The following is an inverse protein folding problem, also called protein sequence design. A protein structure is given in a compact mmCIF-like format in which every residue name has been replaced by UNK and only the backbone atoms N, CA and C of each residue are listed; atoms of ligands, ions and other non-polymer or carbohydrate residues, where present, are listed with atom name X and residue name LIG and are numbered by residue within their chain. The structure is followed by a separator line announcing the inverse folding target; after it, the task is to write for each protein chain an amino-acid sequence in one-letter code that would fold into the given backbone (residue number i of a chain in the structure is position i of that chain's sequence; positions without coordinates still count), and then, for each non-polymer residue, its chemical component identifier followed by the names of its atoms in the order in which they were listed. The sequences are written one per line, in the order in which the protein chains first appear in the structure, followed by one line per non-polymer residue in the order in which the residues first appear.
data_IF_183927428834
#
_entry.id   IF_183927428834
#
_cell.length_a   1.000
_cell.length_b   1.000
_cell.length_c   1.000
_cell.angle_alpha   90.00
_cell.angle_beta   90.00
_cell.angle_gamma   90.00
#
_symmetry.space_group_name_H-M   'P 1'
#
loop_
_entity.id
_entity.type
_entity.pdbx_description
1 polymer ?
#
# COMPACT_ATOMS: atom_id res chain seq x y z
N UNK A 1 32.91 -22.87 8.19
CA UNK A 1 32.59 -21.34 7.50
C UNK A 1 32.79 -20.54 8.58
N UNK A 2 33.07 -19.22 8.18
CA UNK A 2 33.39 -18.30 8.70
C UNK A 2 31.99 -17.81 9.71
N UNK A 3 31.83 -17.59 11.13
CA UNK A 3 30.45 -17.39 11.79
C UNK A 3 30.28 -15.89 11.20
N UNK A 4 29.22 -15.56 10.79
CA UNK A 4 28.92 -14.17 10.95
C UNK A 4 28.31 -13.78 11.69
N UNK A 5 29.04 -12.61 11.77
CA UNK A 5 28.19 -11.13 12.51
C UNK A 5 26.86 -11.48 12.79
N UNK A 6 26.53 -12.04 14.10
CA UNK A 6 24.55 -11.53 13.96
C UNK A 6 24.49 -9.74 13.72
N UNK A 7 23.64 -9.03 13.13
CA UNK A 7 23.73 -7.71 13.36
C UNK A 7 22.46 -7.46 14.12
N UNK A 8 22.48 -6.32 15.18
CA UNK A 8 21.58 -6.07 15.93
C UNK A 8 20.68 -4.96 14.91
N UNK A 9 19.25 -4.95 14.86
CA UNK A 9 18.20 -4.44 14.62
C UNK A 9 17.93 -3.41 15.24
N UNK A 10 17.30 -2.81 15.40
CA UNK A 10 17.01 -1.18 16.10
C UNK A 10 16.24 -0.04 15.31
N UNK A 11 14.76 0.26 15.96
CA UNK A 11 13.65 0.96 15.26
C UNK A 11 13.72 2.29 16.08
N UNK A 12 13.75 3.18 15.33
CA UNK A 12 12.98 4.79 15.71
C UNK A 12 12.01 5.29 15.39
N UNK A 13 10.91 5.20 15.59
CA UNK A 13 9.65 5.62 15.43
C UNK A 13 9.77 7.09 15.19
N UNK A 14 9.88 8.11 14.36
CA UNK A 14 9.49 9.37 14.02
C UNK A 14 7.95 9.89 14.07
N UNK A 15 6.89 9.16 13.70
CA UNK A 15 5.65 9.26 13.37
C UNK A 15 5.02 8.07 13.49
N UNK A 16 3.90 8.26 13.79
CA UNK A 16 2.63 6.54 13.41
C UNK A 16 2.85 6.20 12.14
N UNK A 17 3.13 7.11 10.62
CA UNK A 17 3.47 6.26 9.58
C UNK A 17 4.85 6.36 9.26
N UNK A 18 5.75 6.80 9.78
CA UNK A 18 7.26 6.80 9.41
C UNK A 18 8.53 6.54 10.69
N UNK A 19 9.06 5.34 10.20
CA UNK A 19 9.93 4.82 11.35
C UNK A 19 11.66 5.20 10.61
N UNK A 20 12.75 4.84 11.09
CA UNK A 20 13.56 4.51 10.72
C UNK A 20 14.32 3.07 11.28
N UNK A 21 14.41 2.35 10.83
CA UNK A 21 15.24 1.16 11.00
C UNK A 21 16.72 0.86 10.74
N UNK A 22 17.62 0.58 11.32
CA UNK A 22 18.99 0.37 11.48
C UNK A 22 19.36 -0.75 11.81
N UNK A 23 20.71 -1.28 11.27
CA UNK A 23 20.72 -3.32 11.52
C UNK A 23 22.73 -2.53 11.02
N UNK A 24 23.04 -3.21 12.58
CA UNK A 24 24.60 -3.00 12.68
C UNK A 24 25.03 -4.29 13.23
N UNK A 25 26.07 -5.00 13.70
CA UNK A 25 27.08 -4.36 12.39
C UNK A 25 26.84 -5.42 11.27
N UNK A 26 26.79 -5.19 10.14
CA UNK A 26 26.95 -6.17 8.76
C UNK A 26 28.50 -6.13 8.43
N UNK A 27 28.81 -6.91 7.19
CA UNK A 27 29.88 -7.61 6.44
C UNK A 27 29.81 -6.86 5.69
N UNK A 28 30.99 -5.82 5.09
CA UNK A 28 31.16 -4.90 3.83
C UNK A 28 30.69 -5.34 3.02
N UNK A 29 29.78 -4.66 2.54
CA UNK A 29 28.91 -5.16 1.18
C UNK A 29 27.38 -5.92 1.27
N UNK A 30 27.09 -6.65 2.59
CA UNK A 30 25.79 -6.37 2.93
C UNK A 30 25.07 -5.57 3.32
N UNK A 31 25.34 -4.67 4.08
CA UNK A 31 24.51 -3.03 3.63
C UNK A 31 23.47 -2.82 2.53
N UNK A 32 24.11 -3.25 1.44
CA UNK A 32 23.88 -2.91 0.25
C UNK A 32 23.18 -4.25 -0.22
N UNK A 33 23.48 -4.98 0.04
CA UNK A 33 22.65 -6.33 -0.42
C UNK A 33 21.10 -6.07 -0.06
N UNK A 34 21.40 -6.55 1.50
CA UNK A 34 20.29 -6.37 2.65
C UNK A 34 19.03 -5.30 2.19
N UNK A 35 19.62 -3.94 2.26
CA UNK A 35 19.04 -3.06 2.02
C UNK A 35 17.94 -2.42 0.63
N UNK A 36 18.84 -3.13 -0.41
CA UNK A 36 18.65 -2.94 -1.51
C UNK A 36 17.56 -4.00 -1.94
N UNK A 37 17.24 -5.35 -1.30
CA UNK A 37 16.20 -6.66 -0.80
C UNK A 37 15.07 -5.74 -0.61
N UNK A 38 15.43 -5.61 0.61
CA UNK A 38 14.28 -4.83 1.49
C UNK A 38 13.11 -4.14 0.78
N UNK A 39 13.78 -2.74 0.39
CA UNK A 39 13.27 -1.82 -0.30
C UNK A 39 12.84 -1.77 -1.33
N UNK A 40 12.86 -3.42 -2.30
CA UNK A 40 12.30 -3.85 -3.45
C UNK A 40 11.13 -4.20 -2.83
N UNK A 41 11.47 -5.03 -2.17
CA UNK A 41 10.03 -6.46 -1.51
C UNK A 41 9.22 -4.86 -0.71
N UNK A 42 9.75 -4.05 -0.04
CA UNK A 42 8.66 -3.19 1.08
C UNK A 42 7.65 -2.34 -0.26
N UNK A 43 8.45 -1.88 -1.31
CA UNK A 43 7.92 -0.89 -2.45
C UNK A 43 6.72 -1.74 -3.26
N UNK A 44 7.25 -2.90 -3.71
CA UNK A 44 6.20 -4.08 -4.44
C UNK A 44 5.51 -5.20 -4.02
N UNK A 45 5.79 -5.93 -3.09
CA UNK A 45 5.72 -7.48 -2.61
C UNK A 45 4.81 -7.34 -1.37
N UNK A 46 4.45 -6.25 -0.58
CA UNK A 46 3.39 -5.97 0.17
C UNK A 46 2.00 -6.21 0.39
N UNK A 47 1.59 -7.11 0.43
CA UNK A 47 -0.03 -7.29 0.33
C UNK A 47 -0.75 -5.82 0.72
N UNK A 48 -1.48 -5.30 0.36
CA UNK A 48 -2.84 -4.17 0.07
C UNK A 48 -3.57 -4.08 -0.31
N UNK A 49 -4.54 -3.14 0.13
CA UNK A 49 -6.30 -2.66 -0.49
C UNK A 49 -6.35 -1.75 -0.87
N UNK A 50 -6.87 -1.44 -2.38
CA UNK A 50 -6.79 -0.61 -2.94
C UNK A 50 -8.36 -0.53 -3.83
N UNK A 51 -8.72 0.63 -4.00
CA UNK A 51 -10.26 0.73 -5.10
C UNK A 51 -9.70 0.28 -6.76
N UNK A 52 -10.44 -0.64 -6.75
CA UNK A 52 -9.98 -1.35 -8.56
C UNK A 52 -11.22 -0.93 -9.64
N UNK A 53 -12.31 -0.17 -9.18
CA UNK A 53 -13.44 0.27 -9.94
C UNK A 53 -14.55 1.01 -9.41
N UNK A 54 -15.29 2.15 -9.69
CA UNK A 54 -16.18 2.92 -9.32
C UNK A 54 -17.33 2.71 -10.39
N UNK A 55 -18.59 3.04 -9.98
CA UNK A 55 -19.71 3.34 -10.69
C UNK A 55 -20.32 4.52 -9.80
N UNK A 56 -20.67 5.57 -10.63
CA UNK A 56 -21.74 6.31 -10.26
C UNK A 56 -22.78 6.67 -11.15
N UNK A 57 -23.97 7.04 -10.63
CA UNK A 57 -25.46 6.46 -10.88
C UNK A 57 -25.31 8.04 -12.34
N UNK A 58 -26.02 7.27 -13.36
CA UNK A 58 -25.95 9.03 -14.52
C UNK A 58 -24.50 8.97 -15.31
N UNK A 59 -23.59 8.44 -14.60
CA UNK A 59 -22.46 8.32 -15.35
C UNK A 59 -21.93 7.40 -16.24
N UNK A 60 -21.72 7.70 -17.44
CA UNK A 60 -20.90 6.33 -18.59
C UNK A 60 -19.78 6.03 -18.95
N UNK A 61 -18.42 7.19 -18.25
CA UNK A 61 -17.60 7.22 -18.62
C UNK A 61 -16.58 8.70 -17.90
N UNK A 62 -15.17 8.51 -17.58
CA UNK A 62 -14.99 9.36 -16.35
C UNK A 62 -14.45 10.27 -16.96
N UNK A 63 -14.83 11.38 -18.52
CA UNK A 63 -14.39 12.36 -19.03
C UNK A 63 -16.07 13.47 -18.70
N UNK A 64 -16.80 13.09 -18.00
CA UNK A 64 -18.11 13.52 -17.51
C UNK A 64 -17.83 14.14 -16.01
N UNK A 65 -19.01 15.14 -16.18
CA UNK A 65 -19.49 16.37 -15.06
C UNK A 65 -21.05 15.57 -14.65
N UNK A 66 -21.06 15.39 -13.55
CA UNK A 66 -22.66 15.05 -12.04
C UNK A 66 -23.38 15.88 -12.21
N UNK A 67 -24.13 16.20 -12.61
CA UNK A 67 -25.17 17.29 -12.39
C UNK A 67 -25.75 17.51 -10.87
N UNK A 68 -24.79 18.96 -9.90
CA UNK A 68 -24.85 19.40 -8.75
C UNK A 68 -23.58 19.07 -7.96
N UNK A 69 -22.86 18.20 -8.93
CA UNK A 69 -21.20 17.82 -7.99
C UNK A 69 -20.41 19.26 -8.29
N UNK A 70 -19.73 19.53 -7.49
CA UNK A 70 -18.90 21.05 -8.24
C UNK A 70 -17.61 19.92 -8.37
N UNK A 71 -17.01 18.50 -8.46
CA UNK A 71 -15.81 18.37 -8.68
C UNK A 71 -16.37 17.96 -9.93
N UNK A 72 -15.39 17.23 -10.95
CA UNK A 72 -15.64 16.18 -12.02
C UNK A 72 -15.22 14.86 -11.98
N UNK A 73 -16.03 13.74 -13.01
CA UNK A 73 -15.74 12.51 -12.41
C UNK A 73 -14.10 12.23 -12.12
N UNK A 74 -13.57 12.84 -12.72
CA UNK A 74 -12.13 12.73 -12.92
C UNK A 74 -11.39 12.52 -11.90
N UNK A 75 -11.56 13.86 -11.11
CA UNK A 75 -11.31 14.91 -9.57
C UNK A 75 -11.88 13.26 -8.67
N UNK A 76 -13.12 13.18 -9.14
CA UNK A 76 -13.56 12.20 -8.14
C UNK A 76 -13.05 10.72 -8.36
N UNK A 77 -12.41 10.50 -9.63
CA UNK A 77 -11.64 9.12 -9.47
C UNK A 77 -10.24 9.70 -8.48
N UNK A 78 -9.71 10.48 -8.79
CA UNK A 78 -7.98 11.02 -8.12
C UNK A 78 -8.79 10.73 -6.72
N UNK A 79 -9.51 11.35 -5.56
CA UNK A 79 -10.06 11.42 -4.77
C UNK A 79 -10.10 9.84 -4.29
N UNK A 80 -11.05 8.65 -5.10
CA UNK A 80 -10.80 7.93 -4.98
C UNK A 80 -10.03 7.30 -4.53
N UNK A 81 -8.89 7.16 -5.47
CA UNK A 81 -7.55 6.62 -5.57
C UNK A 81 -6.66 6.88 -4.04
N UNK A 82 -7.29 7.83 -3.70
CA UNK A 82 -6.75 8.51 -2.18
C UNK A 82 -7.15 8.30 -0.52
N UNK A 83 -8.30 7.07 -1.64
CA UNK A 83 -8.39 6.23 0.07
C UNK A 83 -7.74 5.03 0.26
N UNK A 84 -7.70 5.22 1.60
CA UNK A 84 -6.50 3.86 2.22
C UNK A 84 -7.34 2.84 2.77
N UNK A 85 -7.31 1.96 2.32
CA UNK A 85 -8.22 0.81 3.12
C UNK A 85 -7.19 -0.35 3.52
N UNK A 86 -7.35 -1.09 5.03
CA UNK A 86 -6.94 -1.93 5.54
C UNK A 86 -7.85 -3.38 4.84
N UNK A 87 -7.41 -4.63 4.84
CA UNK A 87 -8.14 -5.35 4.67
C UNK A 87 -7.93 -6.67 6.17
N UNK A 88 -8.85 -6.80 6.66
CA UNK A 88 -8.93 -7.50 7.59
C UNK A 88 -9.08 -9.16 7.09
N UNK A 89 -8.97 -9.46 6.33
CA UNK A 89 -8.39 -11.01 5.84
C UNK A 89 -9.44 -12.27 5.94
N UNK A 90 -10.48 -11.46 5.49
CA UNK A 90 -11.56 -12.36 5.87
C UNK A 90 -12.13 -12.31 4.73
N UNK A 91 -11.77 -11.79 3.13
CA UNK A 91 -11.92 -11.80 1.93
C UNK A 91 -11.11 -11.12 1.06
N UNK A 92 -11.37 -10.85 -0.43
CA UNK A 92 -10.01 -10.38 -1.00
C UNK A 92 -11.17 -9.59 -2.39
N UNK A 93 -12.30 -9.57 -2.36
CA UNK A 93 -12.72 -8.12 -2.81
C UNK A 93 -14.14 -7.82 -1.97
N UNK A 94 -14.33 -6.66 -2.24
CA UNK A 94 -16.18 -6.29 -1.28
C UNK A 94 -16.24 -4.97 -2.20
N UNK A 95 -17.71 -4.48 -2.68
CA UNK A 95 -18.02 -3.89 -2.81
C UNK A 95 -18.79 -2.84 -2.02
N UNK A 96 -18.23 -1.68 -1.83
CA UNK A 96 -18.75 -0.11 -1.01
C UNK A 96 -19.32 0.66 -1.58
N UNK A 97 -19.91 0.95 -1.01
CA UNK A 97 -21.93 1.89 -1.54
C UNK A 97 -22.21 3.36 -0.57
N UNK A 98 -22.02 4.35 -1.15
CA UNK A 98 -23.02 5.19 -0.77
C UNK A 98 -24.51 5.48 -1.75
N UNK A 99 -25.11 6.72 -0.71
CA UNK A 99 -26.36 7.29 -1.80
C UNK A 99 -26.63 8.37 -0.50
N UNK A 100 -26.45 9.36 -1.28
CA UNK A 100 -26.15 11.03 -0.01
C UNK A 100 -26.86 11.96 -0.85
N UNK A 101 -27.55 12.75 0.00
CA UNK A 101 -28.47 14.05 -0.41
C UNK A 101 -27.71 15.34 -0.11
N UNK A 102 -27.24 16.44 -1.10
CA UNK A 102 -26.48 17.36 -0.95
C UNK A 102 -27.38 18.34 -0.12
N UNK A 103 -26.80 19.99 0.47
CA UNK A 103 -25.40 19.96 0.80
C UNK A 103 -24.71 19.50 1.80
N UNK A 104 -23.67 19.21 1.18
CA UNK A 104 -22.74 17.80 2.03
C UNK A 104 -21.17 18.21 1.00
N UNK A 105 -20.36 18.04 1.83
CA UNK A 105 -19.15 17.27 1.92
C UNK A 105 -19.05 15.88 1.62
N UNK A 106 -18.64 15.10 0.40
CA UNK A 106 -19.14 13.71 0.88
C UNK A 106 -17.14 13.07 1.08
N UNK A 107 -17.40 12.55 2.30
CA UNK A 107 -15.81 11.93 2.89
C UNK A 107 -15.70 10.60 2.49
N UNK A 108 -14.42 9.75 2.72
CA UNK A 108 -14.54 8.58 2.65
C UNK A 108 -15.31 7.27 3.92
N UNK A 109 -15.64 8.58 4.53
CA UNK A 109 -16.62 7.75 6.31
C UNK A 109 -17.76 8.25 5.81
N UNK A 110 -18.83 8.62 4.53
CA UNK A 110 -19.73 8.48 4.18
C UNK A 110 -20.39 7.05 3.55
N UNK A 111 -18.85 6.41 3.20
CA UNK A 111 -19.56 4.88 2.49
C UNK A 111 -19.78 3.93 3.50
N UNK A 112 -21.02 3.27 3.05
CA UNK A 112 -20.81 1.93 4.10
C UNK A 112 -19.86 0.95 3.45
N UNK A 113 -18.77 1.10 4.62
CA UNK A 113 -17.71 -0.24 3.95
C UNK A 113 -17.97 -1.75 4.37
N UNK A 114 -18.07 -2.54 3.66
CA UNK A 114 -17.81 -3.83 4.26
C UNK A 114 -17.05 -4.67 4.71
N UNK A 115 -17.17 -5.45 6.06
CA UNK A 115 -16.41 -6.02 7.26
C UNK A 115 -15.08 -6.23 6.71
N UNK A 116 -14.74 -7.13 5.67
CA UNK A 116 -14.07 -7.12 4.76
C UNK A 116 -13.06 -6.16 4.62
N UNK A 117 -12.61 -4.85 5.09
CA UNK A 117 -11.79 -3.84 5.22
C UNK A 117 -12.50 -2.57 6.06
N UNK A 118 -11.39 -2.07 6.76
CA UNK A 118 -11.54 -1.06 7.48
C UNK A 118 -10.67 -0.02 6.33
N UNK A 119 -11.35 1.39 6.56
CA UNK A 119 -10.95 2.24 5.75
C UNK A 119 -10.02 3.27 6.72
N UNK A 120 -9.36 3.58 6.65
CA UNK A 120 -7.81 4.24 7.40
C UNK A 120 -7.50 5.67 7.54
N UNK A 121 -8.46 6.12 6.20
CA UNK A 121 -8.68 7.92 6.45
C UNK A 121 -10.04 7.96 6.36
N UNK A 122 -10.88 7.95 7.18
CA UNK A 122 -12.13 8.53 7.16
C UNK A 122 -12.63 9.98 6.54
N UNK A 123 -11.77 10.80 7.18
CA UNK A 123 -11.98 12.13 6.68
C UNK A 123 -11.50 12.39 5.25
N UNK A 124 -11.05 11.37 4.68
CA UNK A 124 -10.65 11.73 3.06
C UNK A 124 -11.97 12.38 1.96
N UNK A 125 -11.50 13.47 1.87
CA UNK A 125 -12.83 14.59 0.86
C UNK A 125 -12.73 13.74 -0.55
N UNK A 126 -13.99 13.29 -0.70
CA UNK A 126 -14.33 12.64 -2.14
C UNK A 126 -14.62 14.15 -3.07
N UNK A 127 -15.92 14.01 -2.90
CA UNK A 127 -16.82 15.50 -3.74
C UNK A 127 -17.64 16.00 -2.64
N UNK A 128 -18.25 17.30 -3.29
CA UNK A 128 -18.93 18.23 -2.96
C UNK A 128 -19.85 18.45 -3.32
N UNK A 129 -21.21 18.40 -2.95
CA UNK A 129 -22.69 18.19 -3.41
C UNK A 129 -23.71 19.64 -3.46
N UNK A 130 -23.78 20.37 -4.28
CA UNK A 130 -24.69 21.56 -4.36
C UNK A 130 -26.03 20.98 -3.44
N UNK A 131 -26.61 22.13 -3.29
CA UNK A 131 -28.17 22.11 -2.69
C UNK A 131 -29.32 21.26 -3.54
N UNK A 132 -30.17 19.87 -3.16
CA UNK A 132 -30.85 19.31 -3.65
C UNK A 132 -29.49 18.36 -4.83
N UNK A 133 -28.45 18.42 -4.97
CA UNK A 133 -28.30 17.31 -5.48
C UNK A 133 -27.89 15.91 -5.22
N UNK A 134 -27.98 14.78 -5.72
CA UNK A 134 -27.78 13.25 -5.21
C UNK A 134 -27.21 12.69 -5.94
N UNK A 135 -26.26 11.95 -5.23
CA UNK A 135 -24.72 11.24 -5.38
C UNK A 135 -25.28 9.70 -5.02
N UNK A 136 -25.46 8.86 -5.85
CA UNK A 136 -25.13 7.42 -5.60
C UNK A 136 -24.09 6.64 -6.50
N UNK A 137 -23.28 6.08 -5.52
CA UNK A 137 -21.78 5.45 -5.82
C UNK A 137 -21.39 4.14 -5.37
N UNK A 138 -21.02 3.48 -6.04
CA UNK A 138 -20.09 2.53 -5.70
C UNK A 138 -18.86 2.51 -6.10
N UNK A 139 -18.22 1.36 -5.15
CA UNK A 139 -16.37 0.83 -5.54
C UNK A 139 -16.33 -0.66 -5.24
N UNK A 140 -15.92 -0.95 -6.30
CA UNK A 140 -15.00 -2.37 -5.74
C UNK A 140 -14.10 -2.21 -5.21
N UNK A 141 -13.38 -2.57 -4.14
CA UNK A 141 -12.50 -2.74 -3.08
C UNK A 141 -11.55 -4.07 -3.27
N UNK A 142 -10.05 -4.11 -3.96
CA UNK A 142 -9.64 -5.19 -3.83
C UNK A 142 -8.59 -5.72 -2.82
N UNK A 143 -7.90 -6.97 -3.25
CA UNK A 143 -6.54 -6.96 -2.39
C UNK A 143 -5.76 -7.65 -3.25
N UNK A 144 -4.57 -6.67 -3.16
CA UNK A 144 -3.45 -6.88 -4.13
C UNK A 144 -1.95 -6.78 -3.44
N UNK A 145 -1.08 -6.48 -4.66
CA UNK A 145 0.72 -6.22 -4.35
C UNK A 145 0.77 -4.68 -5.06
N UNK A 146 1.80 -4.33 -5.47
CA UNK A 146 2.24 -3.17 -5.76
C UNK A 146 1.08 -2.50 -6.24
N UNK A 147 1.27 -2.33 -7.79
CA UNK A 147 0.40 -1.46 -8.56
C UNK A 147 -0.17 -2.00 -10.10
N UNK A 148 -1.43 -1.83 -10.22
CA UNK A 148 -2.06 -2.28 -11.26
C UNK A 148 -2.61 -1.22 -11.73
N UNK A 149 -2.51 -1.07 -13.13
CA UNK A 149 -3.67 -0.43 -13.56
C UNK A 149 -4.92 -0.41 -14.07
N UNK A 150 -5.41 1.02 -14.21
CA UNK A 150 -7.19 0.78 -14.58
C UNK A 150 -7.72 -0.56 -15.58
N UNK A 151 -6.42 -0.19 -16.86
CA UNK A 151 -6.85 -1.59 -17.83
C UNK A 151 -6.82 -3.04 -17.48
N UNK A 152 -5.58 -3.61 -16.30
CA UNK A 152 -5.51 -4.09 -15.89
C UNK A 152 -6.76 -4.91 -14.99
N UNK A 153 -7.71 -3.75 -14.59
CA UNK A 153 -8.45 -4.05 -13.24
C UNK A 153 -10.04 -4.51 -14.41
N UNK A 154 -9.75 -4.00 -15.85
CA UNK A 154 -10.80 -4.66 -16.34
C UNK A 154 -11.16 -6.06 -16.29
N UNK A 155 -13.04 -6.22 -16.55
CA UNK A 155 -13.30 -7.43 -16.53
C UNK A 155 -14.34 -8.03 -17.35
N UNK A 156 -14.00 -8.53 -18.20
CA UNK A 156 -15.48 -8.73 -19.51
C UNK A 156 -16.66 -8.92 -18.28
N UNK A 157 -16.87 -9.19 -17.31
CA UNK A 157 -18.46 -9.31 -16.92
C UNK A 157 -18.80 -8.02 -16.32
N UNK A 158 -17.75 -6.74 -16.67
CA UNK A 158 -18.53 -5.74 -15.85
C UNK A 158 -19.28 -4.68 -16.33
N UNK A 159 -20.50 -4.24 -15.90
CA UNK A 159 -21.14 -3.82 -16.65
C UNK A 159 -20.91 -2.98 -17.42
N UNK A 160 -22.08 -1.97 -18.00
CA UNK A 160 -21.53 -0.47 -18.72
C UNK A 160 -21.93 0.93 -17.95
N UNK A 161 -20.55 1.64 -17.82
CA UNK A 161 -20.71 2.77 -16.77
C UNK A 161 -20.03 2.51 -15.33
N UNK A 162 -19.21 1.29 -15.29
CA UNK A 162 -18.10 1.44 -15.24
C UNK A 162 -16.82 1.89 -15.05
N UNK A 163 -15.80 2.70 -14.04
CA UNK A 163 -15.05 3.41 -14.65
C UNK A 163 -14.10 2.39 -13.69
N UNK A 164 -12.97 1.80 -14.07
CA UNK A 164 -11.63 1.27 -13.76
C UNK A 164 -10.22 2.15 -13.34
N UNK A 165 -9.88 1.95 -12.19
CA UNK A 165 -9.19 3.06 -11.23
C UNK A 165 -7.70 2.11 -11.13
N UNK A 166 -6.66 2.98 -11.43
CA UNK A 166 -5.06 2.43 -10.89
C UNK A 166 -5.18 2.15 -9.59
N UNK A 167 -5.39 0.63 -9.24
CA UNK A 167 -5.04 0.61 -7.81
C UNK A 167 -3.50 0.86 -7.63
N UNK A 168 -3.65 1.49 -6.34
CA UNK A 168 -1.82 1.50 -5.52
C UNK A 168 -2.47 0.68 -3.91
N UNK A 169 -2.03 -0.70 -4.40
CA UNK A 169 -1.77 -1.46 -3.36
C UNK A 169 -0.73 -1.95 -2.22
N UNK A 170 0.44 -1.08 -2.40
CA UNK A 170 1.63 -1.11 -1.95
C UNK A 170 1.22 -0.17 -0.67
N UNK A 171 1.33 -0.44 0.47
CA UNK A 171 1.06 0.22 1.82
C UNK A 171 2.14 1.25 2.38
N UNK A 172 3.57 0.68 1.20
CA UNK A 172 5.04 1.82 1.62
C UNK A 172 4.88 3.02 0.98
N UNK A 173 4.68 3.67 1.00
CA UNK A 173 5.11 5.04 -0.36
C UNK A 173 6.06 5.65 -0.41
N UNK A 174 6.90 5.37 0.36
CA UNK A 174 8.32 5.80 0.39
C UNK A 174 9.09 4.98 1.20
N UNK A 175 10.31 4.28 0.81
CA UNK A 175 11.70 4.01 1.42
C UNK A 175 12.95 4.08 0.77
N UNK A 176 13.50 5.39 2.22
CA UNK A 176 15.01 5.44 1.71
C UNK A 176 15.86 4.43 2.49
N UNK A 177 16.85 4.65 1.37
CA UNK A 177 17.94 3.60 2.05
C UNK A 177 19.42 4.53 1.66
N UNK A 178 20.08 4.44 3.31
CA UNK A 178 21.46 4.75 3.46
C UNK A 178 22.67 2.98 3.65
N UNK A 179 23.58 3.50 3.58
CA UNK A 179 24.86 2.63 4.21
C UNK A 179 25.90 2.88 4.37
N UNK A 180 26.16 2.92 6.09
CA UNK A 180 27.21 3.78 6.59
C UNK A 180 28.41 3.08 7.21
N UNK A 181 29.57 3.83 6.89
CA UNK A 181 30.67 2.75 7.53
C UNK A 181 30.39 2.78 9.23
N UNK A 182 30.60 1.67 10.15
CA UNK A 182 30.81 1.28 11.28
C UNK A 182 31.77 0.18 11.89
N UNK A 183 32.19 0.68 12.85
CA UNK A 183 33.41 0.76 13.14
C UNK A 183 33.18 -0.60 14.68
N UNK A 184 33.65 -1.43 14.65
CA UNK A 184 33.33 -3.07 15.45
C UNK A 184 34.96 -2.99 15.93
N UNK A 185 35.39 -2.98 17.56
CA UNK A 185 36.33 -2.43 17.92
C UNK A 185 37.49 -1.68 17.03
N UNK A 186 38.46 -2.67 16.76
CA UNK A 186 39.88 -2.27 15.77
C UNK A 186 39.43 -2.21 14.52
N UNK A 187 38.22 -2.93 13.52
CA UNK A 187 37.73 -2.65 12.27
C UNK A 187 37.01 -2.04 11.85
N UNK A 188 37.21 -1.49 10.79
CA UNK A 188 35.93 -0.15 10.21
C UNK A 188 35.49 -0.19 8.62
N UNK A 189 35.65 -1.50 8.60
CA UNK A 189 34.94 -1.93 7.38
C UNK A 189 33.76 -2.59 7.48
N UNK A 190 32.75 -2.32 8.40
CA UNK A 190 31.34 -3.32 8.38
C UNK A 190 30.06 -1.94 8.03
N UNK A 191 29.62 -2.23 7.81
CA UNK A 191 28.37 -1.82 7.00
C UNK A 191 27.55 -1.37 8.19
N UNK A 192 26.56 -0.36 8.28
CA UNK A 192 25.28 0.22 8.77
C UNK A 192 24.04 0.18 7.68
N UNK A 193 23.20 -0.75 8.28
CA UNK A 193 21.84 0.10 7.00
C UNK A 193 21.18 0.67 7.80
N UNK A 194 20.97 1.43 7.03
CA UNK A 194 19.92 2.77 7.54
C UNK A 194 18.47 2.20 6.63
N UNK A 195 17.02 2.06 7.14
CA UNK A 195 16.46 2.33 6.25
C UNK A 195 15.29 3.26 6.96
N UNK A 196 14.51 4.21 5.98
CA UNK A 196 13.45 5.18 6.48
C UNK A 196 12.53 4.80 5.94
N UNK A 197 11.79 4.49 5.99
CA UNK A 197 9.79 3.97 5.39
C UNK A 197 8.96 4.82 6.25
N UNK A 198 8.63 5.05 4.90
CA UNK A 198 7.37 5.79 5.34
C UNK A 198 5.46 5.10 4.53
N UNK A 199 4.72 4.77 5.36
CA UNK A 199 3.55 4.10 5.00
C UNK A 199 2.79 4.90 5.19
N UNK A 200 1.24 4.46 4.35
CA UNK A 200 -0.17 5.21 4.37
C UNK A 200 -0.97 4.85 5.43
N UNK A 201 -0.48 4.26 6.35
CA UNK A 201 -1.16 3.97 7.79
C UNK A 201 -2.08 2.41 7.76
N UNK A 202 -2.41 2.14 6.66
CA UNK A 202 -2.59 0.62 6.51
C UNK A 202 -1.79 -0.30 7.22
N UNK A 203 -0.19 -0.39 7.58
CA UNK A 203 0.78 -1.35 7.93
C UNK A 203 1.17 0.06 9.25
N UNK A 204 1.93 -0.51 9.82
CA UNK A 204 2.91 0.15 10.81
C UNK A 204 4.55 0.08 9.94
N UNK A 205 5.63 1.14 9.75
CA UNK A 205 6.93 1.03 9.16
C UNK A 205 7.07 -0.04 9.69
N UNK A 206 7.26 -0.62 10.79
CA UNK A 206 7.89 -1.62 11.68
C UNK A 206 7.39 -3.32 11.01
N UNK A 207 6.34 -3.47 11.24
CA UNK A 207 5.23 -4.50 10.57
C UNK A 207 5.86 -4.50 9.18
N UNK A 208 5.60 -3.60 7.92
CA UNK A 208 6.19 -3.58 6.93
C UNK A 208 7.19 -4.22 6.72
N UNK A 209 8.64 -3.81 7.89
CA UNK A 209 9.83 -4.33 7.32
C UNK A 209 9.79 -6.03 7.76
N UNK A 210 9.19 -5.92 8.88
CA UNK A 210 8.99 -7.22 9.07
C UNK A 210 8.63 -8.71 8.12
N UNK A 211 7.65 -8.02 7.60
CA UNK A 211 6.70 -8.89 6.41
C UNK A 211 7.88 -8.64 5.36
N UNK A 212 8.50 -7.63 5.05
CA UNK A 212 9.18 -7.69 3.95
C UNK A 212 10.49 -8.33 4.10
N UNK A 213 10.84 -8.90 5.23
CA UNK A 213 12.29 -9.46 5.75
C UNK A 213 11.54 -11.35 5.45
N UNK A 214 10.46 -11.39 5.81
CA UNK A 214 10.07 -12.71 5.67
C UNK A 214 9.85 -13.44 4.46
N UNK A 215 9.02 -12.22 3.39
CA UNK A 215 8.87 -12.35 2.07
C UNK A 215 10.33 -13.18 1.17
N UNK A 216 11.40 -12.18 1.80
CA UNK A 216 12.74 -12.57 1.36
C UNK A 216 13.36 -14.12 1.86
N UNK A 217 13.19 -14.23 2.83
CA UNK A 217 13.37 -15.45 3.72
C UNK A 217 12.81 -16.58 2.92
N UNK A 218 11.49 -16.45 3.06
CA UNK A 218 10.87 -17.28 1.96
C UNK A 218 11.49 -17.95 0.38
N UNK A 219 11.69 -16.65 -0.37
CA UNK A 219 12.25 -17.24 -1.14
C UNK A 219 13.69 -18.06 -0.97
N UNK A 220 14.31 -17.36 -0.22
CA UNK A 220 15.64 -18.03 0.40
C UNK A 220 15.39 -19.34 0.83
N UNK A 221 14.43 -19.70 1.38
CA UNK A 221 14.36 -21.00 1.97
C UNK A 221 14.44 -21.82 0.39
N UNK A 222 14.18 -21.34 -0.91
CA UNK A 222 13.68 -22.18 -1.83
C UNK A 222 15.24 -22.59 -2.34
N UNK A 223 16.29 -21.39 -2.21
CA UNK A 223 17.15 -21.99 -2.51
C UNK A 223 18.20 -22.65 -1.78
N UNK A 224 17.81 -22.55 -0.47
CA UNK A 224 18.43 -23.56 0.59
C UNK A 224 17.71 -25.41 0.61
N UNK A 225 16.77 -25.00 0.09
CA UNK A 225 16.20 -26.67 -0.44
C UNK A 225 17.01 -27.18 -1.51
N UNK A 226 17.87 -26.82 -2.05
CA UNK A 226 18.60 -27.61 -3.12
C UNK A 226 19.76 -28.24 -2.47
N UNK A 227 20.19 -28.46 -1.29
CA UNK A 227 21.07 -28.67 -0.35
C UNK A 227 20.23 -30.42 -0.01
N UNK A 228 19.38 -30.55 -0.46
CA UNK A 228 18.24 -31.56 -0.10
C UNK A 228 18.14 -32.20 -1.01
N UNK A 229 18.73 -32.13 -2.18
CA UNK A 229 18.68 -32.92 -3.25
C UNK A 229 20.25 -33.88 -3.55
N UNK A 230 20.18 -34.57 -2.52
CA UNK A 230 21.21 -36.14 -3.24
C UNK A 230 21.27 -36.92 -1.85
N UNK A 231 19.72 -37.55 -1.51
CA UNK A 231 20.15 -38.76 -0.90
C UNK A 231 19.04 -39.67 -1.34
#
# INVERSE_FOLDING_TARGET
MSEFIRPQVSVEEISENLARVSAEPLERGYGDTLGNSLRRVLLSSLSGAAVEAIQIDGVQHEFTTVDGVYEDVTDIVLNVKGLVFRSMGTGDEAEASLSVDGPMTVTGGDFDIPAEFELVNPDHVICTLGAGAHLTMKMRVGVGRGYVSGEDNERESDPIGIIHVDSLYSPVKRCAKAVEACRVGRHTDYDRLVLEVETNGSISPRDAVVEAANIINQHMTAFMSLTDEDE
#
